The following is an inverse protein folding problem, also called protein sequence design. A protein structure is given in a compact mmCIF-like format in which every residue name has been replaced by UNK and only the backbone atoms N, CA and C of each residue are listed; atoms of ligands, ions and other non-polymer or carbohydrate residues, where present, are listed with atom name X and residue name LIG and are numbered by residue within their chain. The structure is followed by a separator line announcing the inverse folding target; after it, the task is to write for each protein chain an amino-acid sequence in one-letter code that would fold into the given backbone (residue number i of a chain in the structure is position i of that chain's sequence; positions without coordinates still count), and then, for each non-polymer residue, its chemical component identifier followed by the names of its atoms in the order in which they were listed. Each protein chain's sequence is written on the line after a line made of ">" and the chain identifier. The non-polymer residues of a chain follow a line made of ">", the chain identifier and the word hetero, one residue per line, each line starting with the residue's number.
data_IF_538414710660
#
_entry.id   IF_538414710660
#
_cell.length_a   1.000
_cell.length_b   1.000
_cell.length_c   1.000
_cell.angle_alpha   90.00
_cell.angle_beta   90.00
_cell.angle_gamma   90.00
#
_symmetry.space_group_name_H-M   'P 1'
#
loop_
_entity.id
_entity.type
_entity.pdbx_description
1 polymer ?
#
# COMPACT_ATOMS: atom_id res chain seq x y z
N UNK A 1 1.00 -16.35 -20.39
CA UNK A 1 0.21 -15.63 -19.67
C UNK A 1 -1.60 -15.81 -20.25
N UNK A 2 -2.45 -16.79 -19.47
CA UNK A 2 -3.46 -17.39 -20.27
C UNK A 2 -4.63 -16.31 -19.74
N UNK A 3 -5.46 -15.63 -20.98
CA UNK A 3 -6.65 -14.56 -21.24
C UNK A 3 -8.06 -15.25 -20.71
N UNK A 4 -7.52 -16.10 -18.97
CA UNK A 4 -8.76 -16.58 -18.70
C UNK A 4 -9.76 -15.53 -18.59
N UNK A 5 -9.58 -14.39 -18.24
CA UNK A 5 -11.13 -13.19 -18.76
C UNK A 5 -11.67 -13.20 -19.60
N UNK A 6 -11.37 -12.85 -21.00
CA UNK A 6 -11.92 -13.10 -21.73
C UNK A 6 -12.45 -14.32 -22.03
N UNK A 7 -12.05 -15.41 -21.50
CA UNK A 7 -13.03 -16.38 -22.00
C UNK A 7 -14.10 -16.88 -20.94
N UNK A 8 -13.92 -15.79 -19.79
CA UNK A 8 -14.77 -16.21 -18.90
C UNK A 8 -16.19 -15.35 -19.29
N UNK A 9 -15.48 -14.55 -19.78
CA UNK A 9 -16.34 -13.23 -20.57
C UNK A 9 -17.95 -14.00 -21.61
N UNK A 10 -17.03 -14.58 -22.79
CA UNK A 10 -16.96 -14.96 -23.54
C UNK A 10 -18.26 -16.23 -23.62
N UNK A 11 -17.94 -17.36 -22.43
CA UNK A 11 -18.66 -18.27 -22.16
C UNK A 11 -19.93 -18.27 -21.28
N UNK A 12 -19.74 -17.21 -20.52
CA UNK A 12 -20.97 -17.26 -19.22
C UNK A 12 -21.53 -16.28 -20.12
N UNK A 13 -22.77 -16.14 -20.01
CA UNK A 13 -23.84 -15.03 -20.90
C UNK A 13 -24.60 -14.29 -19.55
N UNK A 14 -24.74 -15.01 -18.75
CA UNK A 14 -25.78 -14.69 -17.50
C UNK A 14 -24.95 -14.39 -16.46
N UNK A 15 -23.31 -13.97 -16.34
CA UNK A 15 -23.35 -12.91 -14.80
C UNK A 15 -23.68 -12.10 -14.59
N UNK A 16 -24.23 -12.34 -12.69
CA UNK A 16 -24.45 -10.63 -12.62
C UNK A 16 -23.64 -10.29 -11.58
N UNK A 17 -22.85 -11.14 -10.81
CA UNK A 17 -21.41 -10.70 -9.75
C UNK A 17 -20.41 -11.47 -10.31
N UNK A 18 -19.57 -10.70 -10.45
CA UNK A 18 -17.89 -11.36 -11.08
C UNK A 18 -16.80 -10.60 -9.60
N UNK A 19 -16.13 -11.57 -9.51
CA UNK A 19 -15.06 -11.06 -8.47
C UNK A 19 -13.54 -11.89 -9.00
N UNK A 20 -12.60 -11.14 -9.41
CA UNK A 20 -11.13 -12.01 -8.93
C UNK A 20 -10.29 -11.87 -7.86
N UNK A 21 -10.06 -13.15 -6.89
CA UNK A 21 -9.52 -13.45 -6.60
C UNK A 21 -8.04 -13.71 -6.72
N UNK A 22 -7.21 -13.05 -6.69
CA UNK A 22 -5.76 -13.35 -6.86
C UNK A 22 -5.04 -13.36 -5.74
N UNK A 23 -4.77 -14.89 -4.95
CA UNK A 23 -3.99 -15.24 -4.04
C UNK A 23 -2.31 -15.05 -4.10
N UNK A 24 -1.82 -13.97 -5.20
CA UNK A 24 -0.74 -14.07 -5.31
C UNK A 24 -0.14 -12.69 -5.69
N UNK A 25 0.62 -11.47 -5.67
CA UNK A 25 0.94 -10.25 -6.68
C UNK A 25 2.38 -10.74 -7.74
N UNK A 26 2.02 -12.01 -7.65
CA UNK A 26 2.94 -12.69 -8.98
C UNK A 26 2.31 -12.73 -10.16
N UNK A 27 0.79 -13.28 -9.84
CA UNK A 27 0.15 -13.85 -11.17
C UNK A 27 -1.04 -12.64 -11.58
N UNK A 28 -1.03 -11.65 -12.60
CA UNK A 28 -1.44 -10.86 -13.35
C UNK A 28 -2.35 -11.00 -14.31
N UNK A 29 -3.21 -10.63 -14.46
CA UNK A 29 -4.23 -10.63 -15.43
C UNK A 29 -3.74 -9.49 -15.95
N UNK A 30 -3.54 -9.56 -17.73
CA UNK A 30 -3.39 -8.66 -18.61
C UNK A 30 -4.48 -9.04 -19.44
N UNK A 31 -5.33 -7.97 -19.54
CA UNK A 31 -6.42 -8.05 -20.66
C UNK A 31 -5.71 -7.97 -22.18
N UNK A 32 -5.46 -9.18 -22.89
CA UNK A 32 -5.01 -8.96 -24.43
C UNK A 32 -6.57 -9.12 -24.77
N UNK A 33 -6.53 -7.89 -25.28
CA UNK A 33 -8.02 -7.57 -26.49
C UNK A 33 -7.26 -7.33 -27.85
N UNK A 34 -6.62 -8.60 -27.86
CA UNK A 34 -5.46 -8.62 -29.41
C UNK A 34 -6.52 -8.58 -30.26
N UNK A 35 -7.61 -7.05 -30.59
CA UNK A 35 -8.79 -6.81 -31.84
C UNK A 35 -9.25 -8.19 -32.44
N UNK A 36 -10.70 -7.81 -31.61
CA UNK A 36 -11.36 -8.88 -32.65
C UNK A 36 -12.94 -7.97 -32.31
N UNK A 37 -13.87 -8.33 -32.70
CA UNK A 37 -15.21 -7.36 -33.00
C UNK A 37 -15.79 -6.90 -31.79
N UNK A 38 -16.48 -5.75 -32.19
CA UNK A 38 -16.87 -5.10 -31.09
C UNK A 38 -18.65 -6.07 -30.14
N UNK A 39 -18.61 -7.32 -30.70
CA UNK A 39 -19.55 -8.33 -30.90
C UNK A 39 -19.19 -9.58 -29.75
N UNK A 40 -18.09 -9.61 -29.28
CA UNK A 40 -18.32 -10.60 -28.44
C UNK A 40 -17.96 -10.67 -26.87
N UNK A 41 -18.92 -9.94 -26.35
CA UNK A 41 -19.07 -10.50 -24.69
C UNK A 41 -20.02 -10.32 -24.75
N UNK A 42 -21.05 -11.99 -24.68
CA UNK A 42 -21.95 -12.48 -24.22
C UNK A 42 -22.44 -12.10 -22.78
N UNK A 43 -21.75 -11.68 -22.23
CA UNK A 43 -22.35 -11.48 -20.55
C UNK A 43 -23.28 -10.11 -20.69
N UNK A 44 -24.01 -10.28 -21.01
CA UNK A 44 -24.96 -8.27 -21.22
C UNK A 44 -25.55 -7.96 -19.62
N UNK A 45 -25.51 -9.22 -19.15
CA UNK A 45 -26.47 -9.27 -17.80
C UNK A 45 -24.80 -8.71 -16.77
N UNK A 46 -23.82 -8.60 -16.60
CA UNK A 46 -23.22 -7.86 -15.64
C UNK A 46 -23.13 -6.67 -14.57
N UNK A 47 -23.89 -6.68 -13.70
CA UNK A 47 -23.84 -5.18 -12.76
C UNK A 47 -22.77 -5.15 -12.18
N UNK A 48 -22.27 -6.48 -11.52
CA UNK A 48 -20.66 -5.95 -10.81
C UNK A 48 -19.35 -6.65 -11.00
N UNK A 49 -18.50 -6.02 -10.91
CA UNK A 49 -17.19 -6.82 -11.24
C UNK A 49 -16.19 -5.71 -10.03
N UNK A 50 -15.13 -6.83 -9.66
CA UNK A 50 -14.12 -6.31 -9.20
C UNK A 50 -13.06 -7.62 -9.44
N UNK A 51 -12.36 -6.69 -10.09
CA UNK A 51 -10.61 -6.95 -11.27
C UNK A 51 -9.43 -6.40 -11.04
N UNK A 52 -8.34 -7.20 -10.91
CA UNK A 52 -7.35 -6.57 -10.97
C UNK A 52 -6.48 -6.25 -12.20
N UNK A 53 -6.23 -5.19 -12.51
CA UNK A 53 -5.24 -5.05 -14.05
C UNK A 53 -3.89 -4.70 -14.13
N UNK A 54 -2.96 -5.37 -14.92
CA UNK A 54 -2.06 -4.50 -15.19
C UNK A 54 -1.55 -3.21 -15.09
N UNK A 55 -2.56 -2.59 -16.22
CA UNK A 55 -2.47 -0.76 -16.39
C UNK A 55 -3.36 -0.32 -16.75
N UNK A 56 -3.53 1.09 -16.57
CA UNK A 56 -5.02 1.66 -16.60
C UNK A 56 -5.76 1.49 -17.86
N UNK A 57 -5.09 1.21 -19.70
CA UNK A 57 -5.67 0.96 -20.50
C UNK A 57 -6.59 -0.37 -20.52
N UNK A 58 -6.09 -1.20 -19.89
CA UNK A 58 -7.04 -2.46 -19.25
C UNK A 58 -8.43 -1.96 -18.94
N UNK A 59 -8.10 -1.19 -18.24
CA UNK A 59 -9.69 -0.06 -17.11
C UNK A 59 -10.09 0.42 -18.15
N UNK A 60 -10.07 0.94 -19.38
CA UNK A 60 -10.52 1.93 -20.25
C UNK A 60 -11.07 1.28 -21.58
N UNK A 61 -10.73 -0.03 -21.63
CA UNK A 61 -11.07 -1.24 -22.44
C UNK A 61 -12.11 -1.90 -21.62
N UNK A 62 -12.06 -2.09 -20.28
CA UNK A 62 -13.95 -2.33 -19.57
C UNK A 62 -14.48 -1.29 -19.79
N UNK A 63 -14.56 -0.51 -19.83
CA UNK A 63 -15.07 0.74 -19.97
C UNK A 63 -15.86 1.42 -21.51
N UNK A 64 -15.51 0.62 -22.24
CA UNK A 64 -15.49 1.07 -23.63
C UNK A 64 -17.14 1.33 -24.05
N UNK A 65 -17.97 0.70 -23.47
CA UNK A 65 -19.31 0.06 -23.47
C UNK A 65 -19.37 -1.33 -23.75
N UNK A 66 -18.47 -2.43 -23.80
CA UNK A 66 -19.19 -3.77 -23.67
C UNK A 66 -19.80 -4.25 -22.38
N UNK A 67 -19.83 -3.63 -21.35
CA UNK A 67 -20.41 -3.82 -20.58
C UNK A 67 -21.64 -3.09 -20.14
N UNK A 68 -22.42 -2.81 -20.75
CA UNK A 68 -23.29 -1.38 -21.12
C UNK A 68 -24.62 -1.57 -19.65
N UNK A 69 -25.05 -2.60 -19.14
CA UNK A 69 -25.43 -2.93 -17.73
C UNK A 69 -24.73 -3.10 -16.35
N UNK A 70 -23.08 -2.27 -16.44
CA UNK A 70 -22.46 -2.45 -15.49
C UNK A 70 -22.89 -1.14 -14.60
N UNK A 71 -23.04 -1.68 -13.06
CA UNK A 71 -23.60 -0.88 -12.24
C UNK A 71 -22.09 -0.35 -11.29
N UNK A 72 -21.58 -1.37 -10.84
CA UNK A 72 -20.53 -1.20 -9.81
C UNK A 72 -19.24 -2.10 -10.27
N UNK A 73 -18.35 -0.89 -10.33
CA UNK A 73 -16.82 -1.63 -11.17
C UNK A 73 -15.78 -1.42 -10.07
N UNK A 74 -14.90 -2.17 -9.27
CA UNK A 74 -14.03 -2.54 -8.83
C UNK A 74 -12.60 -2.52 -9.32
N UNK A 75 -11.86 -1.35 -9.54
CA UNK A 75 -10.10 -1.23 -10.34
C UNK A 75 -9.23 -1.60 -9.36
N UNK A 76 -8.38 -2.96 -8.91
CA UNK A 76 -7.24 -2.35 -8.46
C UNK A 76 -5.63 -2.58 -9.28
N UNK A 77 -5.36 -1.85 -9.86
CA UNK A 77 -4.54 -1.48 -10.62
C UNK A 77 -2.88 -1.52 -10.06
N UNK A 78 -2.21 -2.16 -10.78
CA UNK A 78 -0.66 -2.47 -10.53
C UNK A 78 0.04 -1.10 -11.21
N UNK A 79 -0.45 -0.18 -11.97
CA UNK A 79 0.30 0.67 -12.60
C UNK A 79 -0.33 1.59 -13.28
N UNK A 80 -0.48 2.89 -13.75
CA UNK A 80 -1.28 4.13 -15.04
C UNK A 80 0.18 4.53 -15.22
N UNK A 81 -0.28 4.34 -17.11
CA UNK A 81 0.95 4.38 -17.53
C UNK A 81 0.13 5.81 -18.46
N UNK A 82 0.47 6.91 -19.49
CA UNK A 82 -0.02 7.67 -20.12
C UNK A 82 -0.96 6.44 -20.82
N UNK A 83 -2.26 6.95 -21.63
CA UNK A 83 -2.84 5.51 -22.71
C UNK A 83 -2.91 6.14 -23.94
N UNK A 84 -2.27 4.85 -24.39
CA UNK A 84 -1.47 4.94 -25.96
C UNK A 84 -2.08 5.19 -26.98
N UNK A 85 -3.79 5.49 -26.82
CA UNK A 85 -4.55 6.47 -27.57
C UNK A 85 -6.01 5.82 -27.12
N UNK A 86 -6.69 6.76 -26.43
CA UNK A 86 -7.85 6.96 -26.18
C UNK A 86 -9.25 7.43 -27.44
N UNK A 87 -9.30 6.04 -28.08
CA UNK A 87 -10.17 6.14 -29.29
C UNK A 87 -11.87 6.13 -29.09
N UNK A 88 -12.12 5.59 -27.53
CA UNK A 88 -13.29 5.24 -27.35
C UNK A 88 -14.33 6.14 -26.25
N UNK A 89 -15.04 6.65 -26.78
CA UNK A 89 -16.24 7.23 -26.34
C UNK A 89 -17.91 6.48 -25.68
N UNK A 90 -17.39 5.48 -24.71
CA UNK A 90 -18.45 4.40 -25.01
C UNK A 90 -18.84 5.35 -23.68
N UNK A 91 -20.30 5.39 -23.53
CA UNK A 91 -21.27 6.08 -22.45
C UNK A 91 -21.24 5.25 -21.00
N UNK A 92 -20.78 6.16 -20.04
CA UNK A 92 -20.63 4.98 -18.87
C UNK A 92 -21.53 5.84 -18.26
N UNK A 93 -22.81 6.36 -18.31
CA UNK A 93 -24.24 6.93 -17.48
C UNK A 93 -24.99 5.63 -16.88
N UNK A 94 -24.60 4.34 -17.02
CA UNK A 94 -24.91 3.02 -16.20
C UNK A 94 -24.33 2.60 -14.83
N UNK A 95 -23.14 3.38 -14.80
CA UNK A 95 -22.23 3.17 -13.52
C UNK A 95 -22.59 3.74 -12.46
N UNK A 96 -23.35 2.91 -10.92
CA UNK A 96 -22.97 4.14 -10.34
C UNK A 96 -22.21 4.35 -9.24
N UNK A 97 -21.24 3.18 -9.09
CA UNK A 97 -20.58 3.18 -7.95
C UNK A 97 -19.31 2.47 -8.70
N UNK A 98 -18.24 3.11 -8.77
CA UNK A 98 -16.54 3.15 -9.44
C UNK A 98 -15.41 3.34 -8.43
N UNK A 99 -14.44 1.83 -7.80
CA UNK A 99 -13.47 2.30 -7.20
C UNK A 99 -12.48 1.88 -8.09
N UNK A 100 -11.26 2.92 -7.93
CA UNK A 100 -9.99 2.83 -8.29
C UNK A 100 -9.01 2.81 -7.33
N UNK A 101 -8.46 1.55 -7.29
CA UNK A 101 -6.59 1.92 -6.49
C UNK A 101 -5.38 0.94 -7.20
N UNK A 102 -4.65 2.18 -7.11
CA UNK A 102 -3.13 2.22 -7.48
C UNK A 102 -2.27 2.86 -6.45
N UNK A 103 -1.75 1.89 -6.15
CA UNK A 103 -0.57 2.44 -4.90
C UNK A 103 1.19 2.35 -5.56
N UNK A 104 1.34 1.85 -6.96
CA UNK A 104 2.39 2.65 -8.10
C UNK A 104 1.99 4.33 -7.67
N UNK A 105 2.99 5.21 -7.96
CA UNK A 105 2.84 6.81 -7.89
C UNK A 105 2.63 6.75 -9.32
N UNK A 106 1.36 7.96 -9.43
CA UNK A 106 1.17 8.13 -11.27
C UNK A 106 1.53 9.61 -11.41
N UNK A 107 2.30 10.28 -12.63
CA UNK A 107 1.92 11.67 -12.34
C UNK A 107 0.86 11.68 -13.38
N UNK A 108 -0.32 10.96 -13.71
CA UNK A 108 -1.09 10.86 -14.82
C UNK A 108 -2.68 11.51 -14.12
N UNK A 109 -2.71 11.56 -12.77
CA UNK A 109 -4.24 12.02 -12.00
C UNK A 109 -4.83 13.15 -12.64
N UNK A 110 -3.96 14.15 -13.00
CA UNK A 110 -5.19 14.74 -13.71
C UNK A 110 -5.32 14.87 -15.41
N UNK A 111 -4.45 14.61 -15.96
CA UNK A 111 -4.49 14.34 -17.80
C UNK A 111 -4.97 13.29 -17.68
N UNK A 112 -5.28 12.07 -17.19
CA UNK A 112 -6.17 11.07 -17.47
C UNK A 112 -7.09 10.06 -16.51
N UNK A 113 -7.06 10.06 -15.37
CA UNK A 113 -8.04 9.33 -14.16
C UNK A 113 -8.65 10.52 -14.15
N UNK A 114 -9.02 12.29 -13.98
CA UNK A 114 -9.92 12.83 -13.63
C UNK A 114 -10.51 13.35 -15.32
N UNK A 115 -9.89 13.10 -16.37
CA UNK A 115 -11.38 13.50 -17.45
C UNK A 115 -11.77 11.80 -17.85
N UNK A 116 -11.58 10.87 -17.59
CA UNK A 116 -12.48 9.40 -17.34
C UNK A 116 -13.26 9.69 -16.10
N UNK A 117 -13.08 10.24 -14.79
CA UNK A 117 -14.19 10.16 -14.01
C UNK A 117 -15.48 11.46 -14.31
N UNK A 118 -15.07 12.36 -15.07
CA UNK A 118 -16.01 13.50 -15.19
C UNK A 118 -16.69 12.32 -16.85
N UNK A 119 -16.60 11.06 -17.45
CA UNK A 119 -17.29 11.03 -17.98
C UNK A 119 -18.15 9.93 -17.40
N UNK A 120 -17.99 9.80 -16.13
CA UNK A 120 -19.21 8.98 -15.10
C UNK A 120 -19.95 10.23 -14.19
N UNK A 121 -21.23 10.63 -15.07
CA UNK A 121 -21.67 11.59 -14.40
C UNK A 121 -22.84 11.13 -13.27
N UNK A 122 -23.35 9.86 -13.64
CA UNK A 122 -24.32 9.21 -12.67
C UNK A 122 -23.88 8.43 -11.97
N UNK A 123 -22.36 8.66 -11.43
CA UNK A 123 -21.74 7.87 -10.17
C UNK A 123 -22.35 8.47 -9.13
N UNK A 124 -22.86 7.69 -7.96
CA UNK A 124 -23.33 8.31 -6.79
C UNK A 124 -22.46 7.55 -5.51
N UNK A 125 -21.68 6.86 -6.29
CA UNK A 125 -20.40 6.47 -5.19
C UNK A 125 -18.91 6.74 -5.73
N UNK A 126 -17.92 6.93 -5.28
CA UNK A 126 -16.64 6.87 -5.73
C UNK A 126 -15.54 6.73 -4.53
N UNK A 127 -14.64 5.57 -4.62
CA UNK A 127 -13.69 5.27 -4.15
C UNK A 127 -12.25 5.54 -4.71
N UNK A 128 -11.16 6.28 -4.39
CA UNK A 128 -10.03 6.57 -4.79
C UNK A 128 -9.26 6.42 -3.85
N UNK A 129 -7.97 5.36 -4.12
CA UNK A 129 -6.94 4.90 -3.48
C UNK A 129 -5.66 5.17 -4.19
N UNK A 130 -4.95 6.21 -3.87
CA UNK A 130 -3.86 6.85 -5.50
C UNK A 130 -2.69 7.13 -4.32
N UNK A 131 -1.61 6.43 -5.26
CA UNK A 131 -0.35 7.33 -4.99
C UNK A 131 0.02 8.03 -6.10
N UNK A 132 0.47 10.00 -6.20
CA UNK A 132 0.14 10.63 -7.01
C UNK A 132 1.32 11.55 -6.98
N UNK A 133 1.68 11.31 -7.93
CA UNK A 133 3.30 12.01 -8.03
C UNK A 133 3.37 13.71 -8.24
N UNK A 134 3.06 15.12 -7.83
CA UNK A 134 2.80 16.02 -8.01
C UNK A 134 3.64 17.12 -8.10
N UNK A 135 3.55 18.11 -9.30
CA UNK A 135 4.45 18.85 -9.82
C UNK A 135 4.94 20.05 -8.50
N UNK A 136 3.31 20.68 -8.54
CA UNK A 136 3.10 21.98 -7.95
C UNK A 136 2.81 22.43 -6.17
N UNK A 137 1.88 21.38 -5.94
CA UNK A 137 0.96 21.30 -4.52
C UNK A 137 0.39 20.23 -4.50
N UNK A 138 0.38 19.64 -2.94
CA UNK A 138 -0.29 18.38 -2.97
C UNK A 138 -1.97 18.43 -3.27
N UNK A 139 -2.60 17.31 -3.86
CA UNK A 139 -3.76 17.31 -3.45
C UNK A 139 -4.25 17.72 -1.84
N UNK A 140 -5.31 18.52 -2.03
CA UNK A 140 -5.90 19.00 -1.12
C UNK A 140 -7.54 19.12 -0.91
N UNK A 141 -8.57 19.71 0.03
CA UNK A 141 -9.32 19.48 -0.36
C UNK A 141 -9.96 20.71 -0.91
N UNK A 142 -9.38 21.70 -1.60
CA UNK A 142 -10.19 22.35 -2.78
C UNK A 142 -9.48 22.00 -3.84
N UNK A 143 -8.58 20.98 -4.45
CA UNK A 143 -8.78 20.19 -4.87
C UNK A 143 -9.02 19.65 -5.31
N UNK A 144 -9.98 18.80 -4.61
CA UNK A 144 -10.93 17.47 -4.54
C UNK A 144 -11.85 18.10 -4.57
N UNK A 145 -12.38 19.25 -4.25
CA UNK A 145 -13.61 19.98 -3.78
C UNK A 145 -14.08 20.37 -5.75
N UNK A 146 -12.98 21.19 -5.88
CA UNK A 146 -13.09 21.52 -7.56
C UNK A 146 -13.36 20.46 -8.46
N UNK A 147 -12.65 19.69 -8.50
CA UNK A 147 -12.01 18.78 -9.69
C UNK A 147 -13.10 17.05 -9.30
N UNK A 148 -13.50 17.31 -8.14
CA UNK A 148 -14.87 16.03 -8.43
C UNK A 148 -15.65 16.32 -7.83
N UNK A 149 -15.75 16.81 -6.21
CA UNK A 149 -17.31 17.12 -5.65
C UNK A 149 -18.17 18.30 -7.42
N UNK A 150 -17.48 18.96 -7.07
CA UNK A 150 -18.43 20.42 -8.36
C UNK A 150 -18.71 19.40 -9.43
N UNK A 151 -18.20 18.50 -10.09
CA UNK A 151 -18.20 18.41 -11.53
C UNK A 151 -18.64 16.90 -11.36
N UNK A 152 -19.44 16.34 -10.34
CA UNK A 152 -20.20 14.77 -10.31
C UNK A 152 -21.41 15.26 -9.03
N UNK A 153 -22.26 15.99 -9.69
CA UNK A 153 -23.52 16.55 -8.22
C UNK A 153 -24.18 14.93 -8.22
N UNK A 154 -23.90 13.94 -8.58
CA UNK A 154 -25.01 12.50 -8.12
C UNK A 154 -24.25 12.08 -7.49
N UNK A 155 -23.31 12.63 -6.63
CA UNK A 155 -22.07 11.99 -5.80
C UNK A 155 -22.41 12.20 -4.28
N UNK A 156 -22.95 11.04 -4.00
CA UNK A 156 -23.53 11.10 -2.62
C UNK A 156 -22.51 10.53 -1.54
N UNK A 157 -21.60 9.60 -1.97
CA UNK A 157 -20.70 9.04 -1.20
C UNK A 157 -18.76 8.93 -1.44
N UNK A 158 -18.07 9.76 -1.12
CA UNK A 158 -16.86 9.95 -1.48
C UNK A 158 -15.55 9.33 -0.41
N UNK A 159 -15.48 8.16 -0.95
CA UNK A 159 -14.20 7.49 0.13
C UNK A 159 -13.23 7.70 -0.51
N UNK A 160 -11.84 7.98 -0.15
CA UNK A 160 -10.41 8.60 -0.38
C UNK A 160 -9.26 8.24 0.42
N UNK A 161 -8.12 7.82 -0.16
CA UNK A 161 -7.08 7.69 0.01
C UNK A 161 -6.08 8.39 -0.50
N UNK A 162 -5.36 9.60 -0.74
CA UNK A 162 -4.08 9.84 -1.53
C UNK A 162 -3.20 10.22 -0.77
N UNK A 163 -1.78 9.46 -1.17
CA UNK A 163 -0.62 9.93 -0.85
C UNK A 163 0.22 10.98 -2.01
N UNK A 164 0.40 11.88 -1.76
CA UNK A 164 0.66 12.69 -2.61
C UNK A 164 2.14 13.11 -2.23
N UNK A 165 3.06 12.87 -3.39
CA UNK A 165 4.33 12.99 -3.56
C UNK A 165 4.92 14.22 -4.03
N UNK A 166 5.66 15.52 -3.76
CA UNK A 166 6.33 16.37 -4.58
C UNK A 166 7.59 16.30 -4.15
N UNK A 167 8.67 17.10 -5.64
CA UNK A 167 9.94 17.79 -5.00
C UNK A 167 9.67 18.86 -4.06
N UNK A 168 10.21 19.23 -3.07
CA UNK A 168 10.18 20.32 -2.57
C UNK A 168 11.80 21.20 -2.79
N UNK A 169 12.50 21.01 -3.34
CA UNK A 169 13.86 21.47 -4.00
C UNK A 169 14.11 23.01 -3.46
N UNK A 170 13.78 24.16 -4.40
CA UNK A 170 13.69 25.44 -3.76
C UNK A 170 12.94 26.17 -3.49
N UNK A 171 11.87 24.89 -2.92
CA UNK A 171 10.22 25.86 -3.00
C UNK A 171 10.59 27.38 -1.68
N UNK A 172 9.99 27.88 -1.90
CA UNK A 172 9.80 29.27 -0.38
C UNK A 172 8.70 28.54 0.25
N UNK A 173 7.81 28.23 0.45
CA UNK A 173 6.94 27.63 0.93
C UNK A 173 6.21 26.68 0.96
N UNK A 174 6.46 25.47 2.43
CA UNK A 174 5.60 24.03 2.10
C UNK A 174 4.64 24.14 2.97
N UNK A 175 3.22 23.87 2.44
CA UNK A 175 2.09 23.14 3.35
C UNK A 175 2.69 22.43 4.38
N UNK A 176 2.21 22.92 6.14
CA UNK A 176 1.80 22.26 6.91
C UNK A 176 0.75 21.17 7.21
N UNK A 177 0.63 20.54 7.63
CA UNK A 177 -0.50 19.53 7.93
C UNK A 177 -1.91 20.50 8.27
N UNK A 178 -1.78 21.36 9.00
CA UNK A 178 -3.03 22.56 9.13
C UNK A 178 -3.32 23.20 8.27
N UNK A 179 -2.80 23.55 7.59
CA UNK A 179 -2.43 24.04 6.03
C UNK A 179 -3.51 23.07 5.12
N UNK A 180 -3.07 22.01 4.98
CA UNK A 180 -3.78 21.07 4.25
C UNK A 180 -5.16 20.13 4.90
N UNK A 181 -5.13 20.32 6.02
CA UNK A 181 -6.63 19.78 6.92
C UNK A 181 -7.40 21.17 7.29
N UNK A 182 -7.12 22.39 7.17
CA UNK A 182 -8.09 23.29 6.47
C UNK A 182 -8.69 23.68 5.21
N UNK A 183 -8.09 23.22 4.05
CA UNK A 183 -8.82 22.94 2.85
C UNK A 183 -9.69 21.90 3.33
N UNK A 184 -10.21 21.19 4.25
CA UNK A 184 -11.36 20.19 3.99
C UNK A 184 -12.23 20.69 5.44
N UNK A 185 -12.34 22.19 5.57
CA UNK A 185 -13.17 22.59 6.72
C UNK A 185 -14.49 22.62 6.10
N UNK A 186 -14.53 22.52 4.72
CA UNK A 186 -16.20 22.99 4.22
C UNK A 186 -16.23 22.02 3.17
N UNK A 187 -15.59 20.62 3.57
CA UNK A 187 -15.42 19.58 2.76
C UNK A 187 -17.00 18.41 3.20
N UNK A 188 -17.84 17.95 2.48
CA UNK A 188 -18.58 17.41 2.67
C UNK A 188 -18.61 15.94 3.45
N UNK A 189 -17.52 15.82 3.93
CA UNK A 189 -17.00 14.22 4.81
C UNK A 189 -16.11 15.11 5.85
N UNK A 190 -16.75 15.00 6.74
CA UNK A 190 -16.07 15.92 8.18
C UNK A 190 -15.02 14.68 9.04
N UNK A 191 -14.85 13.79 8.50
CA UNK A 191 -13.65 13.32 9.40
C UNK A 191 -13.02 12.93 8.45
N UNK A 192 -11.87 13.72 7.98
CA UNK A 192 -10.68 13.78 6.88
C UNK A 192 -9.59 14.12 8.14
N UNK A 193 -8.65 13.05 7.75
CA UNK A 193 -7.31 13.05 8.40
C UNK A 193 -6.10 13.44 7.18
N UNK A 194 -5.24 14.36 7.83
CA UNK A 194 -4.51 14.15 6.70
C UNK A 194 -2.87 15.06 7.65
N UNK A 195 -1.95 14.30 7.00
CA UNK A 195 -0.56 14.95 7.13
C UNK A 195 0.19 15.24 6.28
N UNK A 196 1.12 15.83 6.46
CA UNK A 196 2.32 16.26 5.71
C UNK A 196 3.54 15.78 6.34
N UNK A 197 4.67 15.26 5.60
CA UNK A 197 6.09 14.94 5.74
C UNK A 197 6.86 15.76 5.13
N UNK A 198 7.92 15.94 5.51
CA UNK A 198 9.43 16.41 4.39
C UNK A 198 10.45 15.75 5.18
N UNK A 199 10.90 15.90 3.81
CA UNK A 199 12.04 15.00 3.70
C UNK A 199 13.58 15.96 2.93
N UNK A 200 14.31 16.42 4.18
CA UNK A 200 15.06 17.16 3.33
C UNK A 200 16.25 16.43 3.18
N UNK A 201 17.13 15.43 3.00
CA UNK A 201 17.62 14.58 2.66
C UNK A 201 17.53 14.37 1.20
N UNK A 202 16.37 13.84 1.16
CA UNK A 202 15.66 13.48 -0.43
C UNK A 202 15.40 14.69 -1.12
N UNK A 203 15.09 16.01 -0.58
CA UNK A 203 14.49 16.80 -1.43
C UNK A 203 12.70 16.65 -1.43
N UNK A 204 12.37 16.54 -0.29
CA UNK A 204 11.17 15.71 -0.77
C UNK A 204 9.87 16.30 0.28
N UNK A 205 8.91 16.07 -0.41
CA UNK A 205 7.59 16.35 0.53
C UNK A 205 6.65 14.89 -0.13
N UNK A 206 5.72 14.62 0.95
CA UNK A 206 4.84 13.74 1.22
C UNK A 206 3.55 14.17 1.93
N UNK A 207 2.39 13.68 1.08
CA UNK A 207 0.86 14.09 1.96
C UNK A 207 0.20 12.96 1.97
N UNK A 208 -0.49 12.59 2.95
CA UNK A 208 -1.79 11.50 3.40
C UNK A 208 -3.02 12.58 3.27
N UNK A 209 -3.62 12.34 3.26
CA UNK A 209 -5.25 12.41 3.01
C UNK A 209 -6.16 11.46 2.59
N UNK A 210 -6.93 10.76 3.59
CA UNK A 210 -7.93 10.10 3.46
C UNK A 210 -9.09 10.59 3.95
N UNK A 211 -10.13 10.15 3.76
CA UNK A 211 -11.72 9.79 4.26
C UNK A 211 -11.64 8.73 5.50
N UNK A 212 -12.25 8.77 6.66
CA UNK A 212 -12.55 7.89 7.62
C UNK A 212 -13.61 7.61 8.33
N UNK A 213 -13.72 5.86 7.83
CA UNK A 213 -13.23 5.25 7.73
C UNK A 213 -12.91 5.17 6.56
N UNK A 214 -11.25 4.50 6.49
CA UNK A 214 -10.90 4.48 5.25
C UNK A 214 -10.85 2.80 4.82
N UNK A 215 -11.22 1.97 3.76
CA UNK A 215 -11.43 0.56 3.33
C UNK A 215 -9.87 0.20 2.64
N UNK A 216 -8.81 0.87 2.85
CA UNK A 216 -7.73 0.47 2.41
C UNK A 216 -7.11 -0.75 2.68
N UNK A 217 -6.26 -1.57 2.22
CA UNK A 217 -5.70 -2.20 2.29
C UNK A 217 -4.25 -2.26 2.76
N UNK A 218 -3.54 -1.51 1.84
CA UNK A 218 -2.88 -0.79 2.03
C UNK A 218 -1.78 -0.07 2.90
N UNK A 219 -1.18 0.81 3.56
CA UNK A 219 -0.88 1.85 4.15
C UNK A 219 0.41 2.31 3.40
N UNK A 220 1.29 2.77 3.00
CA UNK A 220 2.54 3.40 2.56
C UNK A 220 3.24 4.18 3.21
N UNK A 221 4.45 4.12 3.35
CA UNK A 221 5.42 4.35 4.12
C UNK A 221 4.92 6.10 5.14
N UNK A 222 4.58 4.84 6.23
CA UNK A 222 4.39 5.73 7.54
C UNK A 222 5.05 6.44 8.22
N UNK A 223 5.10 7.16 8.66
CA UNK A 223 6.49 8.29 9.34
C UNK A 223 6.09 8.27 10.93
N UNK A 224 7.07 9.17 11.42
CA UNK A 224 7.33 9.12 12.97
C UNK A 224 5.50 10.10 13.34
N UNK A 225 5.44 11.20 12.20
CA UNK A 225 4.70 12.23 12.54
C UNK A 225 3.38 11.23 12.35
N UNK A 226 2.92 9.88 11.93
CA UNK A 226 1.83 9.39 11.96
C UNK A 226 1.41 9.29 13.50
N UNK A 227 -0.22 10.24 13.36
CA UNK A 227 -1.16 9.80 14.07
C UNK A 227 -1.76 8.90 15.58
N UNK A 228 -1.50 7.96 14.80
CA UNK A 228 -2.04 6.05 15.17
C UNK A 228 -3.20 6.24 14.77
N UNK A 229 -4.48 6.02 15.26
CA UNK A 229 -5.55 5.18 14.89
C UNK A 229 -6.31 3.88 14.74
N UNK A 230 -6.96 3.58 14.54
CA UNK A 230 -7.46 2.40 13.87
C UNK A 230 -7.72 2.05 12.67
N UNK A 231 -6.99 0.88 12.22
CA UNK A 231 -7.64 0.49 10.70
C UNK A 231 -7.73 -0.51 10.46
N UNK A 232 -8.16 -1.55 10.72
CA UNK A 232 -9.38 -2.67 10.66
C UNK A 232 -8.86 -3.09 9.18
N UNK A 233 -9.16 -2.58 8.08
CA UNK A 233 -8.79 -3.08 6.88
C UNK A 233 -7.35 -3.13 6.57
N UNK A 234 -6.76 -2.83 7.13
CA UNK A 234 -5.09 -2.47 6.32
C UNK A 234 -4.52 -4.00 6.88
N UNK A 235 -3.75 -4.66 5.82
CA UNK A 235 -3.27 -6.17 6.16
C UNK A 235 -1.53 -5.06 5.87
N UNK A 236 -1.38 -4.30 4.82
CA UNK A 236 0.18 -4.18 4.24
C UNK A 236 0.46 -2.42 5.15
N UNK A 237 1.66 -2.69 5.62
CA UNK A 237 2.29 -1.51 5.86
C UNK A 237 3.43 -1.77 5.35
N UNK A 238 4.21 -0.38 4.75
CA UNK A 238 5.85 0.66 5.08
C UNK A 238 5.72 1.41 5.52
N UNK A 239 6.81 0.94 6.61
CA UNK A 239 7.61 2.46 7.01
C UNK A 239 8.68 2.84 6.71
N UNK A 240 8.89 4.20 6.54
CA UNK A 240 9.70 4.99 6.11
C UNK A 240 9.85 6.23 7.08
N UNK A 241 10.91 6.96 7.29
CA UNK A 241 11.81 8.29 7.70
C UNK A 241 12.73 8.62 8.31
N UNK A 242 13.40 9.54 7.75
CA UNK A 242 14.83 10.51 7.98
C UNK A 242 15.28 10.05 9.66
N UNK A 243 14.31 9.89 10.55
CA UNK A 243 14.50 9.96 11.74
C UNK A 243 13.95 8.94 12.30
N UNK A 244 15.09 7.97 13.32
CA UNK A 244 14.74 6.59 13.78
C UNK A 244 13.27 6.40 14.15
N UNK A 245 12.77 5.06 14.00
CA UNK A 245 11.97 4.83 15.01
C UNK A 245 11.89 4.75 16.13
N UNK A 246 11.81 4.95 17.16
CA UNK A 246 11.61 4.34 18.64
C UNK A 246 10.73 2.60 18.88
N UNK A 247 10.81 2.39 20.17
CA UNK A 247 10.41 1.18 20.55
C UNK A 247 8.62 1.40 20.41
N UNK A 248 8.24 2.51 20.90
CA UNK A 248 7.00 3.13 21.05
C UNK A 248 6.44 3.30 19.96
N UNK A 249 6.51 3.85 18.75
CA UNK A 249 6.63 3.51 17.18
C UNK A 249 6.29 2.23 16.92
N UNK A 250 6.62 1.27 16.89
CA UNK A 250 6.15 -0.28 16.86
C UNK A 250 4.98 -0.50 17.89
N UNK A 251 4.61 0.05 18.67
CA UNK A 251 3.64 -0.22 19.70
C UNK A 251 2.35 0.77 19.18
N UNK A 252 2.52 1.91 18.55
CA UNK A 252 1.66 2.71 17.86
C UNK A 252 1.30 1.35 16.94
N UNK A 253 1.93 1.30 15.64
CA UNK A 253 1.93 0.13 14.56
C UNK A 253 0.93 -0.74 14.56
N UNK A 254 1.59 -1.29 16.06
CA UNK A 254 0.65 -2.85 16.34
C UNK A 254 -0.99 -2.14 16.86
N UNK A 255 -1.23 -1.50 17.39
CA UNK A 255 -2.42 -0.47 18.49
C UNK A 255 -3.56 0.02 16.99
N UNK A 256 -2.99 0.25 15.89
CA UNK A 256 -3.29 1.02 14.55
C UNK A 256 -3.63 -0.13 13.65
N UNK A 257 -2.88 -1.13 13.64
CA UNK A 257 -3.32 -2.05 12.58
C UNK A 257 -3.19 -3.85 13.07
N UNK A 258 -4.51 -3.70 14.29
CA UNK A 258 -4.77 -5.28 14.51
C UNK A 258 -4.43 -5.81 13.76
N UNK A 259 -4.97 -6.40 12.71
CA UNK A 259 -5.22 -7.26 11.65
C UNK A 259 -3.60 -6.98 10.16
N UNK A 260 -2.46 -6.81 10.88
CA UNK A 260 -1.35 -6.35 9.87
C UNK A 260 -0.55 -8.15 9.58
N UNK A 261 -0.81 -7.90 8.34
CA UNK A 261 -0.32 -9.43 7.81
C UNK A 261 1.21 -9.28 7.36
N UNK A 262 1.46 -8.11 6.47
CA UNK A 262 2.84 -7.57 6.13
C UNK A 262 3.32 -6.44 6.97
N UNK A 263 4.68 -6.36 7.03
CA UNK A 263 5.39 -5.21 7.34
C UNK A 263 6.56 -5.33 6.63
N UNK A 264 6.72 -4.18 5.98
CA UNK A 264 8.09 -3.67 5.47
C UNK A 264 8.98 -2.37 6.27
N UNK A 265 9.70 -2.42 6.63
CA UNK A 265 10.66 -1.16 7.06
C UNK A 265 12.12 -0.99 6.20
N UNK A 266 12.08 0.38 6.25
CA UNK A 266 13.32 1.14 5.32
C UNK A 266 13.84 2.16 6.48
N UNK A 267 14.95 2.04 7.26
CA UNK A 267 15.31 3.22 8.28
C UNK A 267 16.98 2.78 8.40
N UNK A 268 17.51 3.77 8.24
CA UNK A 268 19.32 3.46 8.10
C UNK A 268 19.04 4.06 9.32
N UNK A 269 19.11 4.73 10.15
CA UNK A 269 19.52 5.56 11.61
C UNK A 269 18.93 4.77 12.26
N UNK A 270 20.31 4.51 13.39
CA UNK A 270 20.34 3.95 14.57
C UNK A 270 19.04 4.60 15.43
N UNK A 271 18.58 3.81 16.60
CA UNK A 271 17.44 3.81 17.09
C UNK A 271 18.20 4.60 18.54
N UNK A 272 17.96 5.64 18.84
CA UNK A 272 18.35 7.14 20.00
C UNK A 272 18.24 6.20 21.25
N UNK A 273 16.87 5.70 21.67
CA UNK A 273 16.78 4.93 22.62
C UNK A 273 17.29 3.77 22.79
N UNK A 274 17.87 3.08 23.15
CA UNK A 274 18.78 1.51 23.02
C UNK A 274 17.68 0.60 24.56
N UNK A 275 17.17 -0.02 24.62
CA UNK A 275 16.21 -0.94 25.43
C UNK A 275 17.17 -1.03 26.44
N UNK A 276 18.43 -1.29 26.24
CA UNK A 276 19.46 -1.78 26.85
C UNK A 276 21.02 -0.95 27.26
N UNK A 277 20.60 -0.49 28.33
CA UNK A 277 21.81 -0.20 29.27
C UNK A 277 21.81 0.93 30.05
N UNK A 278 20.61 1.59 30.52
CA UNK A 278 20.49 2.66 31.77
C UNK A 278 19.82 1.90 32.83
N UNK A 279 20.70 1.41 33.26
CA UNK A 279 20.29 0.67 34.85
C UNK A 279 19.76 1.32 35.98
N UNK A 280 19.06 2.42 35.60
CA UNK A 280 18.40 3.36 36.41
C UNK A 280 17.17 2.55 37.07
N UNK A 281 16.52 2.21 37.62
CA UNK A 281 15.67 1.36 37.97
C UNK A 281 14.00 2.38 37.72
N UNK A 282 14.12 3.42 37.53
CA UNK A 282 12.53 3.61 37.12
C UNK A 282 11.77 3.83 35.76
N UNK A 283 12.37 3.51 34.49
CA UNK A 283 11.69 3.75 33.40
C UNK A 283 12.26 2.29 32.46
N UNK A 284 11.49 1.56 31.86
CA UNK A 284 9.76 1.12 32.18
C UNK A 284 10.12 -0.16 31.57
N UNK A 285 8.82 -1.23 31.92
CA UNK A 285 8.93 -2.35 31.09
C UNK A 285 8.27 -1.90 29.90
N UNK A 286 9.06 -1.58 29.28
CA UNK A 286 8.33 -1.69 27.53
C UNK A 286 7.51 -3.12 27.60
N UNK A 287 6.05 -3.45 26.91
CA UNK A 287 5.63 -4.56 26.85
C UNK A 287 6.18 -4.92 25.65
N UNK A 288 6.77 -6.21 25.08
CA UNK A 288 7.03 -6.94 23.94
C UNK A 288 5.97 -6.64 22.80
N UNK A 289 6.39 -6.17 21.59
CA UNK A 289 5.37 -5.98 20.49
C UNK A 289 4.65 -7.05 19.69
N UNK A 290 3.33 -7.52 20.40
CA UNK A 290 2.82 -8.72 19.53
C UNK A 290 1.71 -8.51 18.37
N UNK A 291 2.26 -9.00 16.92
CA UNK A 291 1.57 -8.71 16.02
C UNK A 291 0.73 -10.42 15.49
N UNK A 292 -0.78 -10.01 15.58
CA UNK A 292 -1.02 -11.59 15.99
C UNK A 292 -0.95 -12.07 14.83
N UNK A 293 -1.33 -11.05 13.68
CA UNK A 293 -1.43 -11.50 12.30
C UNK A 293 -0.16 -11.51 11.66
N UNK A 294 0.87 -11.11 11.38
CA UNK A 294 2.06 -10.80 10.72
C UNK A 294 2.85 -12.21 10.09
N UNK A 295 2.82 -12.25 8.85
CA UNK A 295 2.69 -13.25 8.02
C UNK A 295 4.29 -12.79 7.14
N UNK A 296 4.69 -11.49 6.79
CA UNK A 296 5.61 -11.34 6.29
C UNK A 296 6.73 -10.28 7.16
N UNK A 297 7.54 -9.66 6.89
CA UNK A 297 8.44 -9.02 7.60
C UNK A 297 9.68 -8.75 6.42
N UNK A 298 9.83 -7.56 6.12
CA UNK A 298 10.87 -7.38 5.32
C UNK A 298 11.51 -6.04 5.67
N UNK A 299 12.85 -6.43 6.36
CA UNK A 299 14.05 -5.14 6.96
C UNK A 299 15.25 -5.11 6.19
N UNK A 300 15.17 -5.55 4.92
CA UNK A 300 16.10 -5.23 4.25
C UNK A 300 17.09 -4.37 4.46
N UNK A 301 16.59 -3.22 4.15
CA UNK A 301 16.76 -1.84 4.30
C UNK A 301 17.24 -0.83 5.46
N UNK A 302 17.57 -1.76 6.67
CA UNK A 302 17.41 -1.18 7.97
C UNK A 302 18.63 -1.22 8.79
N UNK A 303 18.89 -0.11 9.49
CA UNK A 303 19.22 -0.08 10.57
C UNK A 303 19.91 -1.71 11.31
N UNK A 304 20.84 -2.12 11.66
CA UNK A 304 20.54 -3.76 13.20
C UNK A 304 20.04 -3.57 13.98
N UNK A 305 19.50 -2.00 15.02
CA UNK A 305 18.88 -2.05 15.88
C UNK A 305 17.39 -2.40 15.79
N UNK A 306 17.07 -1.95 14.29
CA UNK A 306 15.57 -2.85 13.66
C UNK A 306 15.21 -4.13 13.99
N UNK A 307 16.59 -4.45 13.08
CA UNK A 307 16.33 -6.42 13.22
C UNK A 307 16.55 -6.70 14.72
N UNK A 308 17.27 -6.02 15.60
CA UNK A 308 17.35 -6.74 17.29
C UNK A 308 15.76 -6.22 17.44
N UNK A 309 14.85 -5.29 17.44
CA UNK A 309 13.89 -5.14 18.18
C UNK A 309 12.59 -6.29 17.52
N UNK A 310 12.70 -6.56 16.20
CA UNK A 310 12.14 -8.07 15.90
C UNK A 310 12.50 -9.44 16.00
N UNK A 311 14.23 -9.46 15.86
CA UNK A 311 14.15 -10.55 16.38
C UNK A 311 14.83 -11.30 17.92
N UNK A 312 14.90 -9.65 18.82
CA UNK A 312 14.53 -10.38 20.65
C UNK A 312 13.39 -10.72 20.89
N UNK A 313 13.33 -11.60 21.34
CA UNK A 313 12.10 -12.18 22.05
C UNK A 313 11.45 -11.01 23.47
N UNK A 314 12.64 -10.22 23.50
CA UNK A 314 11.92 -9.60 24.85
C UNK A 314 11.17 -7.89 24.24
N UNK A 315 11.72 -7.52 22.84
CA UNK A 315 11.27 -6.92 22.25
C UNK A 315 9.76 -7.09 21.27
N UNK A 316 10.24 -8.15 20.57
CA UNK A 316 8.85 -8.59 19.71
C UNK A 316 8.53 -10.12 19.94
N UNK A 317 7.16 -10.35 19.70
CA UNK A 317 6.94 -11.97 19.46
C UNK A 317 6.26 -12.29 18.80
N UNK A 318 6.61 -12.71 17.75
CA UNK A 318 6.35 -13.89 17.07
C UNK A 318 5.50 -14.67 17.13
N UNK A 319 3.92 -14.21 16.84
CA UNK A 319 3.04 -15.94 17.11
C UNK A 319 2.67 -16.25 15.75
N UNK A 320 3.30 -16.37 15.02
CA UNK A 320 2.98 -17.07 13.94
C UNK A 320 3.80 -17.57 13.28
N UNK A 321 4.00 -18.42 11.48
CA UNK A 321 4.79 -18.76 10.88
C UNK A 321 5.06 -17.45 10.42
N UNK A 322 6.43 -17.03 10.70
CA UNK A 322 6.71 -15.72 9.48
C UNK A 322 7.62 -15.63 8.42
N UNK A 323 7.48 -15.36 7.25
CA UNK A 323 8.22 -15.25 6.03
C UNK A 323 9.54 -13.36 6.06
N UNK A 324 10.64 -13.84 6.66
CA UNK A 324 11.22 -12.53 6.53
C UNK A 324 12.50 -12.35 5.35
N UNK A 325 12.59 -11.05 4.96
CA UNK A 325 13.53 -10.92 4.48
C UNK A 325 14.50 -10.10 5.14
N UNK A 326 16.00 -10.00 4.87
CA UNK A 326 17.01 -10.08 5.55
C UNK A 326 18.48 -10.18 4.59
N UNK A 327 19.38 -9.35 4.96
CA UNK A 327 20.65 -8.96 4.81
C UNK A 327 21.35 -10.14 5.67
N UNK A 328 22.24 -11.13 5.26
CA UNK A 328 22.53 -11.63 5.99
C UNK A 328 23.70 -11.37 6.59
N UNK A 329 24.69 -10.33 6.11
CA UNK A 329 25.90 -9.63 7.03
C UNK A 329 24.90 -9.01 8.19
N UNK A 330 23.94 -8.42 8.05
CA UNK A 330 22.99 -7.71 9.23
C UNK A 330 22.78 -9.07 10.05
N UNK A 331 22.36 -9.96 9.92
CA UNK A 331 21.74 -11.21 10.22
C UNK A 331 22.78 -11.61 11.31
N UNK A 332 23.93 -11.78 11.00
CA UNK A 332 25.23 -12.48 11.45
C UNK A 332 25.64 -11.49 12.56
N UNK A 333 25.49 -10.04 12.34
CA UNK A 333 25.80 -8.98 13.73
C UNK A 333 25.07 -9.15 14.57
N UNK A 334 23.66 -8.95 14.15
CA UNK A 334 22.49 -9.02 15.30
C UNK A 334 22.61 -10.59 16.21
N UNK A 335 22.72 -11.64 15.48
CA UNK A 335 22.78 -13.12 16.32
C UNK A 335 24.16 -13.42 16.84
N UNK A 336 25.40 -12.54 16.75
CA UNK A 336 26.39 -12.53 17.32
C UNK A 336 27.07 -14.48 16.70
N UNK A 337 26.97 -14.05 14.60
CA UNK A 337 27.11 -15.24 14.38
C UNK A 337 26.52 -16.58 14.48
N UNK A 338 25.47 -16.22 14.74
CA UNK A 338 24.24 -17.70 15.32
C UNK A 338 24.21 -18.18 16.54
N UNK A 339 24.97 -17.30 17.73
CA UNK A 339 25.49 -18.13 18.93
C UNK A 339 24.52 -17.36 20.16
N UNK A 340 23.89 -15.96 19.64
CA UNK A 340 23.10 -15.16 20.61
C UNK A 340 21.96 -16.00 21.02
N UNK A 341 21.42 -16.52 22.24
CA UNK A 341 20.57 -17.07 22.79
C UNK A 341 18.99 -16.25 22.77
N UNK A 342 19.04 -14.67 22.96
CA UNK A 342 18.00 -14.13 23.31
C UNK A 342 17.28 -13.80 21.84
N UNK A 343 17.87 -13.95 20.65
CA UNK A 343 17.46 -13.71 19.44
C UNK A 343 16.47 -15.23 18.86
N UNK A 344 17.22 -16.56 19.28
CA UNK A 344 16.97 -17.93 19.04
C UNK A 344 15.35 -17.85 18.45
N UNK A 345 14.41 -17.34 19.75
CA UNK A 345 13.08 -17.72 20.21
C UNK A 345 12.32 -17.75 18.62
N UNK A 346 12.61 -16.38 18.88
CA UNK A 346 11.88 -15.27 17.72
C UNK A 346 12.56 -16.15 16.14
N UNK A 347 14.08 -16.32 15.89
CA UNK A 347 14.65 -16.96 14.66
C UNK A 347 13.59 -18.35 14.42
N UNK A 348 13.69 -19.13 15.19
CA UNK A 348 12.54 -20.62 15.42
C UNK A 348 11.22 -20.00 14.72
N UNK A 349 10.26 -18.84 14.59
CA UNK A 349 9.18 -19.03 14.18
C UNK A 349 9.08 -18.34 13.10
N UNK A 350 10.64 -18.30 12.12
CA UNK A 350 10.74 -17.85 10.56
C UNK A 350 10.54 -19.44 9.79
N UNK A 351 9.47 -19.46 9.01
CA UNK A 351 9.09 -20.16 8.08
C UNK A 351 10.01 -20.10 6.66
N UNK A 352 10.26 -18.91 6.18
CA UNK A 352 10.72 -18.79 5.19
C UNK A 352 11.94 -17.42 5.07
N UNK A 353 13.44 -17.79 4.97
CA UNK A 353 14.37 -16.63 5.20
C UNK A 353 14.52 -16.21 3.98
N UNK A 354 14.56 -15.41 3.30
CA UNK A 354 14.92 -14.66 2.21
C UNK A 354 15.84 -13.94 2.75
N UNK A 355 17.48 -14.55 1.95
CA UNK A 355 18.68 -13.68 2.24
C UNK A 355 19.54 -13.20 1.14
N UNK A 356 19.62 -11.91 1.51
CA UNK A 356 20.41 -11.20 0.45
C UNK A 356 21.64 -11.37 0.89
N UNK A 357 22.46 -11.55 0.40
CA UNK A 357 24.21 -12.00 0.84
C UNK A 357 25.40 -11.02 -0.26
N UNK A 358 26.58 -11.02 0.34
CA UNK A 358 27.50 -10.84 -0.38
C UNK A 358 28.39 -11.86 -0.31
N UNK A 359 28.59 -12.50 0.81
CA UNK A 359 29.10 -13.72 0.90
C UNK A 359 28.62 -14.90 1.11
N UNK A 360 29.45 -16.16 1.93
CA UNK A 360 28.94 -17.68 1.63
C UNK A 360 28.46 -17.89 2.94
N UNK A 361 27.32 -18.75 3.58
CA UNK A 361 27.01 -18.96 4.31
C UNK A 361 27.27 -19.42 5.69
N UNK A 362 27.10 -19.64 6.73
CA UNK A 362 27.68 -20.26 7.82
C UNK A 362 26.86 -21.45 8.28
N UNK A 363 27.06 -22.92 8.39
CA UNK A 363 26.65 -24.10 8.80
C UNK A 363 25.66 -23.55 9.74
N UNK A 364 25.99 -23.18 10.80
CA UNK A 364 25.54 -22.46 11.85
C UNK A 364 23.64 -22.09 11.94
N UNK A 365 23.63 -21.70 10.55
CA UNK A 365 22.80 -21.22 9.80
C UNK A 365 21.12 -21.91 10.50
N UNK A 366 21.08 -22.86 10.10
CA UNK A 366 20.34 -24.39 9.58
C UNK A 366 19.97 -24.67 11.41
N UNK A 367 20.83 -24.55 12.17
CA UNK A 367 20.51 -24.79 13.26
C UNK A 367 19.78 -23.43 14.41
N UNK A 368 19.96 -22.70 13.94
CA UNK A 368 19.17 -21.17 14.54
C UNK A 368 17.83 -20.95 13.97
N UNK A 369 17.48 -21.24 12.57
CA UNK A 369 16.64 -21.32 11.82
C UNK A 369 15.92 -22.74 11.52
N UNK A 370 15.32 -23.69 12.84
CA UNK A 370 15.50 -25.11 12.32
C UNK A 370 13.85 -25.10 11.28
N UNK A 371 13.19 -24.70 11.20
CA UNK A 371 11.84 -24.58 10.27
C UNK A 371 11.82 -23.69 9.39
N UNK A 372 13.06 -23.14 9.10
CA UNK A 372 12.74 -22.55 7.99
C UNK A 372 13.06 -22.86 6.27
N UNK A 373 13.16 -22.56 5.40
CA UNK A 373 12.93 -22.88 4.00
C UNK A 373 14.05 -21.78 3.79
N UNK A 374 15.65 -21.74 3.52
CA UNK A 374 16.45 -20.99 3.18
C UNK A 374 16.70 -20.52 2.18
N UNK A 375 15.84 -19.34 1.43
CA UNK A 375 16.11 -18.96 0.21
C UNK A 375 16.86 -17.93 -0.25
N UNK A 376 18.52 -17.92 -1.46
CA UNK A 376 19.33 -16.82 -1.70
C UNK A 376 18.84 -16.33 -2.55
N UNK A 377 19.30 -14.87 -2.42
CA UNK A 377 19.16 -14.29 -3.87
C UNK A 377 20.62 -13.72 -3.54
N UNK A 378 21.26 -13.30 -4.80
CA UNK A 378 22.21 -12.75 -4.95
C UNK A 378 22.17 -11.33 -5.07
N UNK A 379 22.76 -9.72 -4.59
CA UNK A 379 22.97 -8.62 -5.47
C UNK A 379 23.43 -8.40 -6.30
N UNK A 380 22.54 -8.26 -7.54
CA UNK A 380 23.48 -8.26 -8.66
C UNK A 380 23.74 -6.82 -9.00
#
# INVERSE_FOLDING_TARGET
>A
MLNICNDIFTVFTHLIHLKFYESSYKNRIRLFFDDPPLSTFRSATLLKLNIRLQCFDDCLYLLDGRFNQLQILYVDLIHIRPPHEIKNQGDLSNLKWFSLSCYIGTHYYDETILPLLYRMSNLEQLGLYLSVFVNKTFIDGNHLKRNIINCMPRLSQFIFYFDSYMYTGNKLYLPLTEDIQHAFIDFPNNNIISYVDYFPEGQEGRCHIYSYPSLMEYYSFITNNFPGGLYNYVREVSLFDERPFEHEFFLRIQKSFPCLEELSVTNHKPQNRKPHFESNNHNRNLFAVKYSFLGEVNILNVHDDYIEQFLFDTKTCLQNTVILYIKYESLQRVTHNFTRDATRINCAQISKLYLYRESECSNSLEEYFPNAEICYRQIY
#
